data_IF_758334042307
#
_entry.id   IF_758334042307
#
_cell.length_a   1.000
_cell.length_b   1.000
_cell.length_c   1.000
_cell.angle_alpha   90.00
_cell.angle_beta   90.00
_cell.angle_gamma   90.00
#
_symmetry.space_group_name_H-M   'P 1'
#
loop_
_entity.id
_entity.type
_entity.pdbx_description
1 polymer ?
#
# COMPACT_ATOMS: atom_id res chain seq x y z
N UNK A 1 5.46 -2.27 12.94
CA UNK A 1 6.58 -1.82 13.62
C UNK A 1 6.81 -0.28 12.40
N UNK A 2 6.90 0.74 12.98
CA UNK A 2 6.85 2.06 12.67
C UNK A 2 8.54 1.73 11.41
N UNK A 3 7.91 2.48 10.21
CA UNK A 3 8.95 2.69 9.59
C UNK A 3 10.27 3.64 9.97
N UNK A 4 11.71 3.15 9.94
CA UNK A 4 12.27 4.13 9.78
C UNK A 4 12.72 4.79 8.83
N UNK A 5 12.50 4.70 7.67
CA UNK A 5 12.72 5.42 6.33
C UNK A 5 12.62 6.51 6.24
N UNK A 6 12.87 7.33 6.41
CA UNK A 6 13.29 8.96 6.51
C UNK A 6 14.07 9.70 7.66
N UNK A 7 14.74 8.84 8.17
CA UNK A 7 16.06 9.13 9.24
C UNK A 7 17.22 9.43 8.70
N UNK A 8 17.20 8.28 7.81
CA UNK A 8 18.61 8.88 7.46
C UNK A 8 19.81 10.11 7.43
N UNK A 9 20.65 10.06 7.82
CA UNK A 9 21.61 11.40 7.76
C UNK A 9 22.01 12.18 6.03
N UNK A 10 22.32 10.94 5.50
CA UNK A 10 22.78 11.24 4.17
C UNK A 10 21.29 11.54 3.06
N UNK A 11 21.25 11.90 2.18
CA UNK A 11 20.66 12.39 1.11
C UNK A 11 20.34 10.83 0.33
N UNK A 12 21.49 10.21 0.15
CA UNK A 12 21.91 9.22 -1.12
C UNK A 12 21.78 8.36 -0.21
N UNK A 13 21.82 7.77 1.34
CA UNK A 13 20.92 6.64 2.12
C UNK A 13 19.32 6.93 2.58
N UNK A 14 19.00 8.09 2.21
CA UNK A 14 17.53 8.35 2.42
C UNK A 14 16.83 7.48 1.10
N UNK A 15 17.58 8.12 -0.14
CA UNK A 15 17.14 7.91 -1.65
C UNK A 15 16.79 6.36 -1.68
N UNK A 16 18.22 5.57 -1.72
CA UNK A 16 18.05 4.52 -1.32
C UNK A 16 17.11 3.80 -0.28
N UNK A 17 17.22 4.13 0.56
CA UNK A 17 16.31 3.23 1.83
C UNK A 17 14.57 3.58 1.24
N UNK A 18 14.31 4.72 0.43
CA UNK A 18 13.09 4.82 -0.33
C UNK A 18 13.12 3.36 -1.59
N UNK A 19 13.94 3.64 -2.57
CA UNK A 19 14.04 2.53 -3.30
C UNK A 19 14.12 1.03 -2.59
N UNK A 20 14.59 0.82 -1.45
CA UNK A 20 14.43 -0.55 -1.10
C UNK A 20 13.21 -0.71 -0.65
N UNK A 21 12.34 0.57 -0.08
CA UNK A 21 10.38 0.69 -0.06
C UNK A 21 9.93 0.17 -0.73
N UNK A 22 10.54 0.86 -1.82
CA UNK A 22 9.53 0.54 -2.94
C UNK A 22 9.40 -0.53 -3.68
N UNK A 23 10.82 -1.57 -3.58
CA UNK A 23 10.95 -2.70 -4.56
C UNK A 23 10.57 -3.40 -3.14
N UNK A 24 10.46 -3.69 -2.04
CA UNK A 24 9.39 -4.01 -1.09
C UNK A 24 7.48 -4.14 -1.12
N UNK A 25 7.06 -3.37 -1.85
CA UNK A 25 6.25 -2.58 -2.34
C UNK A 25 5.38 -3.44 -3.28
N UNK A 26 6.69 -3.25 -4.39
CA UNK A 26 6.45 -4.20 -5.66
C UNK A 26 6.07 -5.12 -5.46
N UNK A 27 6.99 -6.04 -4.61
CA UNK A 27 6.69 -7.46 -3.78
C UNK A 27 5.11 -7.74 -3.12
N UNK A 28 5.33 -6.75 -2.24
CA UNK A 28 3.64 -7.01 -1.47
C UNK A 28 2.41 -6.48 -2.50
N UNK A 29 2.64 -5.82 -3.52
CA UNK A 29 1.20 -6.04 -4.37
C UNK A 29 1.09 -7.31 -5.53
N UNK A 30 2.51 -7.56 -5.63
CA UNK A 30 2.56 -8.47 -6.53
C UNK A 30 1.62 -9.99 -5.74
N UNK A 31 1.86 -10.35 -4.33
CA UNK A 31 1.80 -11.18 -3.79
C UNK A 31 -0.01 -10.54 -3.66
N UNK A 32 -0.20 -9.90 -3.00
CA UNK A 32 -1.60 -9.22 -2.98
C UNK A 32 -2.60 -9.64 -4.41
N UNK A 33 -1.85 -9.01 -5.57
CA UNK A 33 -2.83 -8.90 -6.65
C UNK A 33 -3.17 -10.68 -7.10
N UNK A 34 -2.45 -11.75 -6.74
CA UNK A 34 -1.69 -13.25 -6.92
C UNK A 34 -3.52 -13.67 -6.38
N UNK A 35 -3.97 -13.28 -5.32
CA UNK A 35 -5.05 -13.70 -4.05
C UNK A 35 -6.09 -12.62 -3.98
N UNK A 36 -6.40 -11.52 -4.47
CA UNK A 36 -7.21 -11.11 -4.28
C UNK A 36 -8.39 -11.26 -5.52
N UNK A 37 -9.57 -11.42 -5.27
CA UNK A 37 -10.98 -12.29 -6.17
C UNK A 37 -11.51 -10.42 -6.72
N UNK A 38 -11.67 -9.62 -6.02
CA UNK A 38 -12.35 -8.56 -6.87
C UNK A 38 -11.56 -8.06 -8.08
N UNK A 39 -12.40 -8.28 -9.36
CA UNK A 39 -11.22 -7.34 -10.31
C UNK A 39 -10.83 -6.17 -10.47
N UNK A 40 -11.89 -5.84 -9.42
CA UNK A 40 -11.92 -4.32 -9.50
C UNK A 40 -10.44 -3.31 -8.55
N UNK A 41 -10.39 -4.10 -7.74
CA UNK A 41 -9.35 -4.07 -6.50
C UNK A 41 -7.79 -5.05 -7.27
N UNK A 42 -8.25 -6.13 -7.71
CA UNK A 42 -6.62 -6.48 -8.59
C UNK A 42 -6.15 -5.55 -9.63
N UNK A 43 -6.93 -4.71 -10.55
CA UNK A 43 -6.63 -3.79 -11.26
C UNK A 43 -5.88 -2.27 -10.83
N UNK A 44 -6.79 -2.60 -9.06
CA UNK A 44 -6.74 -0.96 -8.99
C UNK A 44 -5.01 -1.36 -8.56
N UNK A 45 -4.75 -2.00 -7.51
CA UNK A 45 -3.40 -2.99 -7.00
C UNK A 45 -2.42 -3.39 -7.97
N UNK A 46 -2.51 -3.23 -9.17
CA UNK A 46 -1.79 -3.45 -10.30
C UNK A 46 -1.33 -2.20 -10.82
N UNK A 47 -2.50 -0.97 -11.20
CA UNK A 47 -1.65 0.21 -11.04
C UNK A 47 -0.97 0.76 -9.85
N UNK A 48 -0.90 0.13 -8.80
CA UNK A 48 -0.19 0.79 -7.76
C UNK A 48 1.06 0.76 -8.01
N UNK A 49 1.59 -0.94 -7.99
CA UNK A 49 2.76 -1.18 -8.50
C UNK A 49 3.44 -1.09 -9.01
N UNK A 50 2.99 -0.52 -10.39
CA UNK A 50 3.37 0.28 -11.30
C UNK A 50 3.77 1.59 -11.03
N UNK A 51 2.97 2.07 -10.19
CA UNK A 51 3.59 3.58 -9.49
C UNK A 51 4.28 3.16 -8.92
N UNK A 52 5.01 2.19 -8.06
CA UNK A 52 6.02 1.70 -6.89
C UNK A 52 7.40 1.41 -8.04
N UNK A 53 7.22 0.95 -8.84
CA UNK A 53 8.09 0.34 -10.22
C UNK A 53 8.68 1.56 -10.82
N UNK A 54 7.68 2.74 -11.23
CA UNK A 54 7.79 4.07 -11.55
C UNK A 54 9.10 4.96 -9.76
N UNK A 55 8.38 4.77 -9.12
CA UNK A 55 9.30 5.78 -7.95
C UNK A 55 10.37 5.03 -7.81
N UNK A 56 10.57 3.74 -8.29
CA UNK A 56 12.59 3.03 -8.27
C UNK A 56 13.37 3.60 -9.54
N UNK A 57 12.28 3.63 -10.76
CA UNK A 57 13.33 4.65 -11.97
C UNK A 57 13.36 5.80 -11.56
N UNK A 58 12.39 6.39 -11.07
CA UNK A 58 12.63 8.41 -10.73
C UNK A 58 13.50 8.04 -9.75
N UNK A 59 13.84 7.21 -8.84
CA UNK A 59 15.26 7.85 -7.92
C UNK A 59 16.25 7.22 -8.29
N UNK A 60 16.43 6.18 -9.09
CA UNK A 60 17.83 5.32 -9.46
C UNK A 60 18.59 6.45 -9.66
N UNK A 61 18.58 7.22 -11.23
CA UNK A 61 19.18 8.17 -10.93
C UNK A 61 19.87 9.19 -10.24
N UNK A 62 18.68 10.19 -9.27
CA UNK A 62 18.77 10.67 -8.34
C UNK A 62 20.41 10.49 -7.50
N UNK A 63 20.41 9.22 -6.85
CA UNK A 63 21.14 8.77 -6.10
C UNK A 63 22.80 8.63 -6.76
N UNK A 64 22.60 8.30 -8.13
CA UNK A 64 23.67 8.22 -8.88
C UNK A 64 24.10 9.48 -9.18
N UNK A 65 23.63 10.56 -9.40
CA UNK A 65 24.44 12.33 -8.82
C UNK A 65 24.67 12.71 -7.67
N UNK A 66 24.42 12.09 -6.19
CA UNK A 66 24.62 12.50 -5.22
C UNK A 66 26.42 11.38 -5.10
N UNK A 67 26.59 10.33 -6.49
CA UNK A 67 27.62 9.82 -6.34
C UNK A 67 27.61 8.32 -5.69
N UNK A 68 26.68 7.89 -5.57
CA UNK A 68 26.54 7.04 -4.67
C UNK A 68 26.16 5.68 -5.36
N UNK A 69 26.28 4.54 -5.57
CA UNK A 69 25.35 3.45 -6.68
C UNK A 69 24.15 3.55 -5.78
N UNK A 70 22.78 3.76 -6.88
CA UNK A 70 21.53 2.78 -5.99
C UNK A 70 21.71 1.55 -6.33
N UNK A 71 20.21 0.94 -5.02
CA UNK A 71 20.23 -0.44 -4.60
C UNK A 71 19.75 -0.98 -5.89
N UNK A 72 20.12 -1.64 -6.35
CA UNK A 72 20.06 -2.23 -7.99
C UNK A 72 19.08 -3.70 -7.45
N UNK A 73 18.95 -4.61 -6.68
CA UNK A 73 17.89 -5.29 -5.82
C UNK A 73 17.28 -5.20 -4.62
N UNK A 74 16.17 -5.98 -4.31
CA UNK A 74 15.94 -5.88 -2.41
C UNK A 74 17.48 -6.75 -2.01
N UNK A 75 17.24 -6.53 -0.97
CA UNK A 75 18.08 -7.44 -0.42
C UNK A 75 17.28 -8.61 0.16
N UNK A 76 17.15 -9.64 -0.91
CA UNK A 76 15.73 -10.65 -0.78
C UNK A 76 16.16 -11.80 0.34
N UNK A 77 17.45 -11.75 1.24
CA UNK A 77 17.41 -12.07 2.64
C UNK A 77 16.70 -11.27 3.34
N UNK A 78 16.32 -9.92 3.49
CA UNK A 78 15.61 -9.50 4.42
C UNK A 78 14.19 -8.83 4.34
N UNK A 79 14.14 -9.26 2.72
CA UNK A 79 12.83 -8.93 2.56
C UNK A 79 11.81 -9.82 2.49
N UNK A 80 12.17 -11.49 1.70
CA UNK A 80 11.18 -11.95 1.69
C UNK A 80 10.58 -12.59 3.02
N UNK A 81 11.25 -12.28 4.45
CA UNK A 81 10.79 -12.65 5.79
C UNK A 81 9.51 -11.99 6.49
N UNK A 82 9.15 -11.20 5.86
CA UNK A 82 7.85 -9.98 6.73
C UNK A 82 6.82 -10.20 5.39
N UNK A 83 7.06 -9.28 4.38
CA UNK A 83 5.49 -9.07 3.49
C UNK A 83 5.27 -10.12 3.17
N UNK A 84 5.96 -11.10 2.06
CA UNK A 84 5.23 -12.41 1.49
C UNK A 84 4.71 -13.30 2.42
N UNK A 85 5.40 -14.00 3.69
CA UNK A 85 4.70 -14.72 4.31
C UNK A 85 3.36 -14.25 5.22
N UNK A 86 3.47 -13.15 5.34
CA UNK A 86 2.27 -12.04 6.06
C UNK A 86 1.28 -12.66 5.19
N UNK A 87 0.94 -12.52 3.77
CA UNK A 87 0.26 -12.65 2.84
C UNK A 87 -0.12 -13.89 2.44
N UNK A 88 0.53 -14.60 2.34
CA UNK A 88 0.75 -16.32 2.09
C UNK A 88 -0.71 -17.19 3.22
N UNK A 89 -0.40 -16.52 4.50
CA UNK A 89 -1.52 -17.36 5.73
C UNK A 89 -2.82 -15.94 5.02
N UNK A 90 -3.23 -14.95 4.47
CA UNK A 90 -4.36 -14.00 4.43
C UNK A 90 -5.11 -14.90 3.69
N UNK A 91 -6.33 -14.73 3.74
CA UNK A 91 -7.36 -15.11 3.32
C UNK A 91 -8.98 -13.82 3.01
N UNK A 92 -9.20 -14.06 1.60
CA UNK A 92 -10.59 -12.79 1.70
C UNK A 92 -9.77 -11.61 1.64
N UNK A 93 -10.64 -10.95 0.59
CA UNK A 93 -9.86 -9.53 0.35
C UNK A 93 -9.75 -8.31 0.96
N UNK A 94 -10.77 -8.25 1.71
CA UNK A 94 -10.77 -7.63 2.99
C UNK A 94 -9.56 -7.42 4.02
N UNK A 95 -8.83 -8.67 4.21
CA UNK A 95 -7.75 -8.96 5.13
C UNK A 95 -6.31 -8.90 4.19
N UNK A 96 -6.59 -8.88 2.97
CA UNK A 96 -5.53 -8.84 1.75
C UNK A 96 -5.45 -6.90 1.84
N UNK A 97 -6.28 -6.60 1.63
CA UNK A 97 -6.61 -4.62 1.73
C UNK A 97 -5.93 -4.08 2.86
N UNK A 98 -6.19 -4.93 3.73
CA UNK A 98 -5.67 -4.42 5.64
C UNK A 98 -4.50 -4.70 5.11
N UNK A 99 -3.93 -5.66 5.25
CA UNK A 99 -2.48 -6.05 4.83
C UNK A 99 -1.54 -4.96 4.02
N UNK A 100 -2.42 -4.61 2.86
CA UNK A 100 -1.66 -3.69 1.84
C UNK A 100 -1.83 -1.99 2.22
N UNK A 101 -2.83 -1.69 3.33
CA UNK A 101 -3.35 -0.76 4.19
C UNK A 101 -1.82 -0.15 5.08
N UNK A 102 -1.38 -1.62 5.73
CA UNK A 102 -0.52 -1.40 6.87
C UNK A 102 0.82 -1.50 6.38
N UNK A 103 1.39 -1.56 4.53
CA UNK A 103 2.32 -1.12 3.82
C UNK A 103 2.31 -0.02 3.58
N UNK A 104 0.84 0.89 3.31
CA UNK A 104 1.00 1.97 2.95
C UNK A 104 1.02 3.44 3.63
N UNK A 105 0.53 2.81 5.28
CA UNK A 105 0.91 3.24 6.40
C UNK A 105 2.38 4.07 6.62
N UNK A 106 3.80 2.70 5.83
CA UNK A 106 4.78 2.74 6.06
C UNK A 106 5.54 3.85 5.05
N UNK A 107 5.08 3.62 4.24
CA UNK A 107 5.22 4.25 2.67
C UNK A 107 5.08 5.40 2.82
N UNK A 108 3.72 5.88 2.81
CA UNK A 108 3.55 7.46 2.82
C UNK A 108 3.87 8.28 4.54
N UNK A 109 4.20 7.44 5.68
CA UNK A 109 5.30 7.75 6.34
C UNK A 109 6.79 8.44 6.15
N UNK A 110 7.07 7.22 5.21
CA UNK A 110 8.72 7.31 4.55
C UNK A 110 8.89 9.22 3.91
N UNK A 111 8.29 8.75 2.98
CA UNK A 111 7.81 10.27 2.01
C UNK A 111 7.15 11.56 2.77
N UNK A 112 6.12 11.53 3.42
CA UNK A 112 6.28 12.35 4.32
C UNK A 112 7.57 13.11 4.60
N UNK A 113 8.21 12.58 5.54
CA UNK A 113 9.63 12.56 5.93
C UNK A 113 10.46 12.60 5.24
N UNK A 114 10.26 11.99 4.24
CA UNK A 114 11.59 12.81 2.87
C UNK A 114 11.38 14.05 2.61
N UNK A 115 10.01 14.39 2.54
CA UNK A 115 9.68 15.63 1.44
C UNK A 115 10.02 16.89 2.65
N UNK A 116 9.42 16.77 3.60
CA UNK A 116 9.99 17.29 4.73
C UNK A 116 11.12 17.53 5.61
N UNK A 117 12.19 17.11 4.92
CA UNK A 117 13.54 17.60 5.51
C UNK A 117 13.95 19.11 4.35
N UNK A 118 14.67 19.98 4.95
CA UNK A 118 15.31 21.07 4.72
C UNK A 118 16.03 21.59 3.46
N UNK A 119 17.02 19.70 3.70
CA UNK A 119 18.25 19.80 2.63
C UNK A 119 18.59 18.95 1.91
N UNK A 120 17.38 18.60 1.24
CA UNK A 120 16.76 17.63 0.03
C UNK A 120 16.93 19.11 -1.23
N UNK A 121 17.72 18.75 -1.84
CA UNK A 121 17.42 19.84 -3.59
C UNK A 121 16.57 19.74 -4.07
N UNK A 122 16.13 21.19 -4.68
CA UNK A 122 14.58 21.42 -4.92
C UNK A 122 14.43 20.16 -6.77
N UNK A 123 14.99 19.86 -6.95
CA UNK A 123 14.89 19.13 -8.11
C UNK A 123 14.76 17.48 -7.78
N UNK A 124 15.17 17.27 -6.43
CA UNK A 124 14.89 16.07 -5.63
C UNK A 124 13.55 16.09 -5.20
N UNK A 125 12.94 17.17 -4.80
CA UNK A 125 12.19 17.36 -3.56
C UNK A 125 11.03 17.40 -4.83
N UNK A 126 10.90 17.85 -5.88
CA UNK A 126 10.15 17.47 -7.33
C UNK A 126 9.15 16.30 -7.39
N UNK A 127 10.55 15.66 -7.28
CA UNK A 127 10.23 13.86 -7.38
C UNK A 127 9.38 13.10 -6.12
N UNK A 128 10.33 13.16 -5.04
CA UNK A 128 9.54 13.03 -3.67
C UNK A 128 8.38 13.45 -3.49
N UNK A 129 7.52 15.01 -3.86
CA UNK A 129 6.44 15.21 -3.83
C UNK A 129 5.59 14.56 -5.04
N UNK A 130 5.73 14.22 -5.78
CA UNK A 130 4.80 13.48 -6.84
C UNK A 130 4.45 12.00 -6.31
N UNK A 131 5.92 11.59 -5.78
CA UNK A 131 5.85 9.98 -5.53
C UNK A 131 5.21 9.80 -4.20
N UNK A 132 5.09 10.93 -2.94
CA UNK A 132 4.26 11.36 -1.90
C UNK A 132 2.73 11.10 -2.64
N UNK A 133 2.62 11.92 -2.92
CA UNK A 133 1.42 12.06 -3.46
C UNK A 133 0.36 10.63 -4.01
N UNK A 134 1.36 10.25 -5.02
CA UNK A 134 0.86 8.68 -5.28
C UNK A 134 0.46 7.95 -4.16
N UNK A 135 1.63 7.78 -3.33
CA UNK A 135 1.84 7.19 -1.77
C UNK A 135 -0.05 7.47 -0.96
N UNK A 136 -0.38 8.80 -0.95
CA UNK A 136 -1.47 9.21 -0.33
C UNK A 136 -2.61 8.44 -1.20
N UNK A 137 -2.77 8.67 -2.67
CA UNK A 137 -3.71 8.17 -3.59
C UNK A 137 -3.81 6.64 -3.16
N UNK A 138 -3.07 5.99 -3.18
CA UNK A 138 -3.16 4.46 -2.78
C UNK A 138 -3.47 4.36 -1.02
N UNK A 139 -3.31 4.67 -0.46
CA UNK A 139 -3.73 4.65 0.78
C UNK A 139 -5.01 5.14 1.06
N UNK A 140 -5.64 6.15 0.45
CA UNK A 140 -6.91 7.00 0.39
C UNK A 140 -8.00 5.88 -0.44
N UNK A 141 -7.70 5.40 -1.67
CA UNK A 141 -9.01 4.21 -2.28
C UNK A 141 -8.71 2.83 -1.47
N UNK A 142 -7.38 2.49 -0.62
CA UNK A 142 -7.65 0.81 0.65
C UNK A 142 -8.23 1.26 1.72
N UNK A 143 -8.21 2.72 1.79
CA UNK A 143 -9.16 2.97 2.78
C UNK A 143 -10.83 2.97 2.84
N UNK A 144 -11.15 3.41 1.55
CA UNK A 144 -12.28 3.41 0.99
C UNK A 144 -12.89 2.28 1.16
N UNK A 145 -12.16 1.34 0.55
CA UNK A 145 -12.59 -0.39 0.03
C UNK A 145 -12.79 -0.97 1.19
N UNK A 146 -11.71 -0.74 2.54
CA UNK A 146 -12.08 -1.27 3.64
C UNK A 146 -13.29 -1.13 4.20
N UNK A 147 -13.82 0.44 4.39
CA UNK A 147 -14.69 0.77 5.06
C UNK A 147 -16.13 0.75 4.05
N UNK A 148 -16.08 -0.03 2.75
CA UNK A 148 -17.06 -0.38 1.90
C UNK A 148 -16.74 -2.09 2.83
N UNK A 149 -16.47 -2.33 2.47
CA UNK A 149 -16.22 -4.02 3.14
C UNK A 149 -16.84 -3.97 4.67
N UNK A 150 -16.61 -2.89 5.48
CA UNK A 150 -17.46 -2.88 6.44
C UNK A 150 -19.13 -2.69 6.45
N UNK A 151 -19.25 -1.85 5.44
CA UNK A 151 -20.63 -1.48 5.78
C UNK A 151 -21.91 -2.78 5.17
N UNK A 152 -20.71 -3.20 4.17
CA UNK A 152 -21.83 -4.10 3.66
C UNK A 152 -21.88 -5.42 4.63
N UNK A 153 -20.89 -5.55 5.44
CA UNK A 153 -20.75 -6.83 6.72
C UNK A 153 -21.99 -6.16 7.39
N UNK A 154 -22.28 -5.13 7.87
CA UNK A 154 -22.77 -4.29 8.77
C UNK A 154 -24.53 -4.34 8.09
N UNK A 155 -24.86 -3.96 7.12
CA UNK A 155 -26.18 -4.01 6.01
C UNK A 155 -26.60 -5.78 6.01
N UNK A 156 -25.72 -6.30 5.90
CA UNK A 156 -26.01 -8.55 6.06
C UNK A 156 -26.52 -8.91 7.32
N UNK A 157 -25.82 -8.21 9.35
CA UNK A 157 -25.94 -8.62 10.04
C UNK A 157 -27.39 -8.05 10.29
N UNK A 158 -27.49 -6.77 10.04
CA UNK A 158 -29.10 -5.87 9.89
C UNK A 158 -30.03 -6.79 8.97
N UNK A 159 -29.42 -7.73 8.11
CA UNK A 159 -31.16 -8.01 7.37
C UNK A 159 -30.99 -9.43 8.05
N UNK A 160 -30.13 -9.84 8.51
CA UNK A 160 -30.30 -11.47 9.09
C UNK A 160 -30.82 -11.21 11.25
N UNK A 161 -31.15 -9.81 10.98
CA UNK A 161 -31.88 -10.00 12.64
C UNK A 161 -33.58 -9.07 12.21
N UNK A 162 -34.04 -9.24 11.12
CA UNK A 162 -35.28 -8.95 10.66
C UNK A 162 -36.29 -10.09 10.99
N UNK A 163 -37.06 -10.15 11.66
CA UNK A 163 -37.95 -11.27 12.32
C UNK A 163 -38.63 -11.22 10.43
N UNK A 164 -39.29 -12.76 10.34
CA UNK A 164 -39.75 -13.27 8.89
C UNK A 164 -40.71 -12.41 8.70
N UNK A 165 -41.88 -12.12 7.82
CA UNK A 165 -42.68 -11.52 7.89
C UNK A 165 -43.89 -12.08 8.58
N UNK A 166 -45.15 -11.33 8.73
CA UNK A 166 -45.73 -12.69 9.36
C UNK A 166 -46.91 -13.39 8.75
N UNK A 167 -46.58 -14.77 8.67
CA UNK A 167 -47.08 -15.60 8.04
C UNK A 167 -48.77 -15.75 7.94
N UNK A 168 -49.47 -15.30 6.70
CA UNK A 168 -50.39 -15.12 6.50
C UNK A 168 -51.79 -15.02 7.37
N UNK A 169 -52.35 -13.96 7.30
CA UNK A 169 -53.91 -13.49 7.52
C UNK A 169 -54.84 -14.83 7.02
N UNK A 170 -55.29 -15.45 7.99
CA UNK A 170 -56.75 -16.29 7.41
C UNK A 170 -57.24 -15.92 6.14
N UNK A 171 -57.86 -16.60 5.35
CA UNK A 171 -58.67 -16.06 3.89
C UNK A 171 -60.02 -16.73 5.40
N UNK A 172 -60.94 -15.57 5.32
CA UNK A 172 -62.46 -15.61 5.50
C UNK A 172 -63.07 -15.62 4.52
N UNK A 173 -63.85 -17.18 4.33
CA UNK A 173 -64.65 -17.57 3.58
C UNK A 173 -66.10 -16.42 3.73
#
# INVERSE_FOLDING_TARGET
MATMVGKQKDIADLLNSLIELDLDAVEAYEAAIERIDDATDKAQLGAFKSDHERHVRDLTPLVSELGEEPVAEPDIKRVLTKGKVVLASIAGDRLILAAMKTNEDDTNKAYDRAVGRDDVPSHVREVLVRNRDDERRHRAYIEKRLSEYEAAKEEKAVSQREPPPPSGAPSVR
#
